data_IF_246265060702
#
_entry.id   IF_246265060702
#
_cell.length_a   1.000
_cell.length_b   1.000
_cell.length_c   1.000
_cell.angle_alpha   90.00
_cell.angle_beta   90.00
_cell.angle_gamma   90.00
#
_symmetry.space_group_name_H-M   'P 1'
#
loop_
_entity.id
_entity.type
_entity.pdbx_description
1 polymer ?
#
# COMPACT_ATOMS: atom_id res chain seq x y z
N UNK A 1 23.29 46.54 -64.14
CA UNK A 1 22.96 45.14 -64.35
C UNK A 1 23.50 44.62 -63.18
N UNK A 2 22.91 44.18 -62.15
CA UNK A 2 23.41 43.52 -60.85
C UNK A 2 22.50 42.92 -60.81
N UNK A 3 22.47 41.34 -60.99
CA UNK A 3 21.65 40.07 -60.38
C UNK A 3 22.39 39.83 -59.13
N UNK A 4 21.54 39.68 -58.05
CA UNK A 4 21.49 39.48 -57.17
C UNK A 4 20.47 38.07 -56.67
N UNK A 5 21.38 36.81 -56.43
CA UNK A 5 20.69 35.75 -56.58
C UNK A 5 20.81 35.34 -55.01
N UNK A 6 19.58 35.67 -54.28
CA UNK A 6 19.51 35.81 -52.54
C UNK A 6 19.06 33.65 -53.04
N UNK A 7 20.19 33.12 -52.30
CA UNK A 7 19.47 31.68 -52.37
C UNK A 7 19.31 31.87 -50.15
N UNK A 8 17.68 31.30 -50.68
CA UNK A 8 16.73 31.21 -48.93
C UNK A 8 17.52 29.70 -48.64
N UNK A 9 18.07 30.01 -47.70
CA UNK A 9 18.21 28.54 -46.50
C UNK A 9 17.10 28.23 -46.17
N UNK A 10 16.12 27.25 -46.54
CA UNK A 10 15.02 26.93 -44.94
C UNK A 10 15.67 26.05 -44.29
N UNK A 11 15.67 26.84 -43.03
CA UNK A 11 16.24 26.23 -41.59
C UNK A 11 14.91 24.65 -41.20
N UNK A 12 14.92 23.97 -41.25
CA UNK A 12 14.42 22.82 -41.48
C UNK A 12 14.12 22.76 -39.47
N UNK A 13 13.37 23.24 -38.77
CA UNK A 13 12.81 22.64 -37.83
C UNK A 13 12.94 21.15 -37.04
N UNK A 14 13.65 20.76 -36.73
CA UNK A 14 13.39 19.54 -36.37
C UNK A 14 12.64 19.71 -34.78
N UNK A 15 11.63 19.47 -34.69
CA UNK A 15 10.69 19.16 -33.47
C UNK A 15 10.81 17.82 -32.65
N UNK A 16 11.86 17.54 -32.18
CA UNK A 16 11.86 16.72 -31.17
C UNK A 16 11.09 16.88 -30.60
N UNK A 17 10.02 15.77 -30.74
CA UNK A 17 9.12 15.21 -29.27
C UNK A 17 9.99 14.29 -28.43
N UNK A 18 10.59 15.07 -27.48
CA UNK A 18 10.78 14.10 -26.32
C UNK A 18 9.38 13.01 -25.42
N UNK A 19 10.09 12.17 -25.89
CA UNK A 19 8.87 10.47 -25.17
C UNK A 19 8.51 11.24 -24.09
N UNK A 20 7.36 11.30 -23.87
CA UNK A 20 6.97 11.39 -22.14
C UNK A 20 7.03 9.87 -21.99
N UNK A 21 7.54 9.88 -21.22
CA UNK A 21 8.15 8.45 -20.12
C UNK A 21 6.89 8.82 -19.31
N UNK A 22 5.87 8.13 -19.21
CA UNK A 22 4.99 7.80 -18.43
C UNK A 22 5.65 7.23 -17.31
N UNK A 23 5.53 7.56 -15.73
CA UNK A 23 6.10 6.86 -15.16
C UNK A 23 4.96 5.81 -14.76
N UNK A 24 4.83 4.49 -15.14
CA UNK A 24 3.88 3.55 -15.00
C UNK A 24 3.87 3.26 -13.09
N UNK A 25 4.08 4.67 -12.73
CA UNK A 25 3.86 4.12 -11.04
C UNK A 25 2.51 5.46 -10.57
N UNK A 26 1.45 4.85 -11.28
CA UNK A 26 0.20 5.08 -10.97
C UNK A 26 -0.49 5.05 -9.51
N UNK A 27 -1.58 5.42 -9.05
CA UNK A 27 -1.91 5.15 -7.91
C UNK A 27 -2.51 3.80 -7.71
N UNK A 28 -3.13 3.85 -8.96
CA UNK A 28 -3.95 2.46 -9.59
C UNK A 28 -2.93 0.78 -8.96
N UNK A 29 -1.40 0.82 -8.83
CA UNK A 29 -1.20 -0.59 -8.47
C UNK A 29 -1.01 -0.61 -6.90
N UNK A 30 -1.07 0.51 -6.11
CA UNK A 30 -1.46 0.62 -4.51
C UNK A 30 -2.77 -0.28 -3.82
N UNK A 31 -3.46 0.66 -5.10
CA UNK A 31 -5.16 0.38 -4.83
C UNK A 31 -5.02 -1.28 -4.88
N UNK A 32 -4.88 -1.63 -5.38
CA UNK A 32 -4.63 -3.10 -6.64
C UNK A 32 -4.35 -4.11 -5.78
N UNK A 33 -2.87 -4.05 -4.90
CA UNK A 33 -2.70 -4.84 -4.19
C UNK A 33 -3.16 -4.82 -2.78
N UNK A 34 -3.78 -3.98 -2.22
CA UNK A 34 -4.49 -3.68 -1.09
C UNK A 34 -5.98 -4.63 -1.19
N UNK A 35 -6.53 -4.61 -2.21
CA UNK A 35 -7.64 -4.70 -3.11
C UNK A 35 -7.58 -6.62 -2.66
N UNK A 36 -6.20 -6.93 -3.05
CA UNK A 36 -5.99 -8.49 -3.30
C UNK A 36 -6.14 -8.54 -2.00
N UNK A 37 -5.20 -8.48 -1.17
CA UNK A 37 -4.97 -8.22 0.29
C UNK A 37 -6.34 -8.73 0.88
N UNK A 38 -6.99 -7.76 0.93
CA UNK A 38 -8.35 -7.68 1.67
C UNK A 38 -9.40 -9.14 1.02
N UNK A 39 -9.09 -9.33 -0.10
CA UNK A 39 -9.66 -10.53 -1.20
C UNK A 39 -9.30 -11.77 -0.16
N UNK A 40 -8.21 -11.77 -0.28
CA UNK A 40 -7.61 -13.43 0.64
C UNK A 40 -7.88 -13.56 1.65
N UNK A 41 -7.84 -12.31 2.70
CA UNK A 41 -8.25 -12.19 3.97
C UNK A 41 -9.59 -12.62 4.11
N UNK A 42 -10.35 -12.33 3.35
CA UNK A 42 -11.90 -11.88 3.39
C UNK A 42 -12.13 -13.55 2.97
N UNK A 43 -11.39 -13.68 2.11
CA UNK A 43 -11.56 -15.18 1.74
C UNK A 43 -11.74 -16.54 2.80
N UNK A 44 -10.55 -15.91 3.71
CA UNK A 44 -10.29 -17.02 4.89
C UNK A 44 -11.83 -17.12 6.32
N UNK A 45 -11.75 -15.83 6.25
CA UNK A 45 -12.72 -15.16 7.16
C UNK A 45 -14.10 -15.67 6.74
N UNK A 46 -14.67 -15.57 5.25
CA UNK A 46 -15.46 -16.45 4.53
C UNK A 46 -15.46 -18.03 5.24
N UNK A 47 -14.22 -18.51 5.14
CA UNK A 47 -14.72 -20.06 4.60
C UNK A 47 -14.65 -20.62 6.72
N UNK A 48 -14.25 -19.62 7.46
CA UNK A 48 -14.61 -20.10 8.86
C UNK A 48 -15.78 -19.01 9.53
N UNK A 49 -16.86 -18.72 8.17
CA UNK A 49 -18.30 -18.63 8.53
C UNK A 49 -18.02 -16.84 9.26
N UNK A 50 -17.02 -16.40 9.11
CA UNK A 50 -16.93 -14.91 9.73
C UNK A 50 -17.48 -13.61 9.00
N UNK A 51 -18.25 -12.71 9.16
CA UNK A 51 -18.55 -11.72 8.32
C UNK A 51 -17.19 -11.22 7.51
N UNK A 52 -17.20 -10.78 6.54
CA UNK A 52 -15.94 -10.10 5.46
C UNK A 52 -15.87 -8.70 6.58
N UNK A 53 -14.26 -7.99 6.20
CA UNK A 53 -13.85 -6.55 7.01
C UNK A 53 -14.04 -5.86 5.74
N UNK A 54 -14.36 -4.54 6.36
CA UNK A 54 -14.57 -3.62 4.97
C UNK A 54 -13.75 -2.85 4.84
N UNK A 55 -12.63 -2.12 3.80
CA UNK A 55 -11.26 -1.74 3.76
C UNK A 55 -12.21 -0.09 4.60
N UNK A 56 -11.18 0.19 5.34
CA UNK A 56 -11.36 1.62 5.64
C UNK A 56 -9.64 2.65 5.31
N UNK A 57 -10.40 3.66 4.74
CA UNK A 57 -9.55 4.25 3.67
C UNK A 57 -8.06 5.25 4.59
N UNK A 58 -9.02 5.36 5.81
CA UNK A 58 -7.88 6.41 6.73
C UNK A 58 -7.05 5.16 7.22
N UNK A 59 -7.51 3.75 7.90
CA UNK A 59 -7.06 2.79 8.71
C UNK A 59 -5.42 2.62 7.34
N UNK A 60 -6.04 2.51 6.50
CA UNK A 60 -5.11 2.28 5.14
C UNK A 60 -3.68 3.22 4.68
N UNK A 61 -4.43 4.81 5.16
CA UNK A 61 -3.63 5.75 5.41
C UNK A 61 -2.67 5.39 6.57
N UNK A 62 -2.89 4.99 7.47
CA UNK A 62 -2.06 5.23 9.17
C UNK A 62 -1.32 4.04 8.48
N UNK A 63 -1.37 3.06 7.85
CA UNK A 63 -0.65 1.48 7.47
C UNK A 63 0.06 1.61 6.49
N UNK A 64 -0.02 2.36 5.84
CA UNK A 64 0.97 2.86 4.55
C UNK A 64 2.00 3.65 5.34
N UNK A 65 1.96 4.44 6.29
CA UNK A 65 2.70 5.61 6.99
C UNK A 65 3.53 3.90 7.79
N UNK A 66 2.64 3.98 8.51
CA UNK A 66 3.74 2.37 9.52
C UNK A 66 4.72 1.75 8.28
N UNK A 67 4.18 1.49 7.22
CA UNK A 67 5.20 0.66 5.97
C UNK A 67 6.33 0.89 5.31
N UNK A 68 6.06 2.41 5.22
CA UNK A 68 7.13 3.78 4.81
C UNK A 68 7.97 3.78 5.80
N UNK A 69 7.50 4.10 7.15
CA UNK A 69 8.20 4.08 8.11
C UNK A 69 9.47 3.00 8.69
N UNK A 70 8.57 1.58 8.63
CA UNK A 70 9.59 0.76 8.43
C UNK A 70 10.74 0.43 7.33
N UNK A 71 10.07 0.70 5.73
CA UNK A 71 10.57 0.54 4.54
C UNK A 71 12.05 1.51 4.92
N UNK A 72 12.17 2.70 5.40
CA UNK A 72 12.70 3.76 5.15
C UNK A 72 13.46 3.77 6.47
N UNK A 73 13.95 2.94 7.39
CA UNK A 73 14.41 2.19 8.83
C UNK A 73 14.15 3.17 9.98
N UNK A 74 12.72 4.27 9.34
CA UNK A 74 12.69 5.49 10.43
C UNK A 74 12.32 4.62 11.69
N UNK A 75 11.80 3.72 11.55
CA UNK A 75 11.12 2.68 12.36
C UNK A 75 11.78 1.18 12.76
N UNK A 76 12.09 0.48 13.50
CA UNK A 76 12.16 -1.15 13.28
C UNK A 76 11.39 -1.83 12.63
N UNK A 77 11.19 -2.70 11.65
CA UNK A 77 10.44 -3.65 11.84
C UNK A 77 9.52 -4.56 12.93
N UNK A 78 8.30 -4.61 12.81
CA UNK A 78 7.02 -4.78 13.90
C UNK A 78 6.18 -3.71 14.36
N UNK A 79 5.93 -3.57 15.70
CA UNK A 79 4.42 -3.07 15.94
C UNK A 79 4.89 -2.19 16.83
N UNK A 80 6.57 -1.35 16.70
CA UNK A 80 6.86 -0.10 17.69
C UNK A 80 5.60 0.87 17.15
N UNK A 81 4.78 1.66 17.96
CA UNK A 81 3.96 2.48 17.98
C UNK A 81 2.49 2.51 17.71
N UNK A 82 1.85 0.98 17.91
CA UNK A 82 0.99 0.63 16.95
C UNK A 82 -0.29 1.29 18.42
N UNK A 83 0.19 1.57 19.51
CA UNK A 83 -0.84 2.21 20.27
C UNK A 83 -0.79 4.09 19.75
N UNK A 84 -0.66 4.56 19.29
CA UNK A 84 -0.02 5.71 18.85
C UNK A 84 -0.89 5.74 17.70
N UNK A 85 -0.88 4.59 16.67
CA UNK A 85 -1.60 4.84 15.43
C UNK A 85 -3.21 4.45 15.64
N UNK A 86 -3.34 3.47 16.91
CA UNK A 86 -4.58 3.68 16.86
C UNK A 86 -5.15 4.48 17.97
N UNK A 87 -4.78 5.32 18.99
CA UNK A 87 -5.34 6.67 19.21
C UNK A 87 -5.13 7.32 17.64
N UNK A 88 -4.56 7.30 16.88
CA UNK A 88 -4.89 8.71 15.70
C UNK A 88 -6.27 7.82 14.71
N UNK A 89 -6.04 6.59 14.36
CA UNK A 89 -7.77 6.08 14.16
C UNK A 89 -9.11 6.82 15.22
N UNK A 90 -8.89 6.49 16.40
CA UNK A 90 -9.38 6.81 17.00
C UNK A 90 -10.20 7.80 17.51
N UNK A 91 -9.15 9.11 16.95
CA UNK A 91 -9.39 10.11 16.75
C UNK A 91 -10.17 10.74 15.74
N UNK A 92 -9.81 10.23 14.97
CA UNK A 92 -10.38 10.46 13.19
C UNK A 92 -11.88 10.04 13.35
N UNK A 93 -12.18 8.28 13.55
CA UNK A 93 -12.99 7.43 13.29
C UNK A 93 -14.31 7.89 14.28
N UNK A 94 -13.54 7.95 15.61
CA UNK A 94 -14.52 7.77 17.07
C UNK A 94 -13.80 6.74 17.51
N UNK A 95 -14.89 6.44 18.86
CA UNK A 95 -14.21 5.25 19.58
C UNK A 95 -14.29 3.83 19.21
N UNK A 96 -13.22 3.10 18.78
CA UNK A 96 -12.58 1.89 18.92
C UNK A 96 -12.91 0.75 20.42
N UNK A 97 -13.49 -0.14 19.99
CA UNK A 97 -13.50 -1.41 21.13
C UNK A 97 -12.30 -2.38 21.10
N UNK A 98 -11.73 -2.65 19.67
CA UNK A 98 -10.94 -3.48 19.55
C UNK A 98 -9.89 -3.39 18.62
N UNK A 99 -8.98 -3.10 18.77
CA UNK A 99 -7.74 -3.35 17.66
C UNK A 99 -6.67 -4.33 17.64
N UNK A 100 -6.41 -4.72 16.21
CA UNK A 100 -4.82 -5.54 15.89
C UNK A 100 -4.26 -5.00 14.99
N UNK A 101 -2.97 -5.96 14.49
CA UNK A 101 -2.37 -5.63 13.69
C UNK A 101 -1.28 -6.54 12.92
N UNK A 102 -1.20 -7.11 12.10
CA UNK A 102 -0.23 -7.17 11.15
C UNK A 102 0.93 -6.86 10.52
N UNK A 103 1.94 -7.32 10.87
CA UNK A 103 3.24 -6.68 9.98
C UNK A 103 3.75 -8.00 9.15
N UNK A 104 4.39 -7.64 8.14
CA UNK A 104 5.11 -8.63 7.19
C UNK A 104 6.49 -7.75 6.41
N UNK A 105 7.18 -8.64 5.89
CA UNK A 105 8.19 -8.30 5.14
C UNK A 105 9.11 -9.51 4.34
N UNK A 106 9.46 -8.60 2.80
CA UNK A 106 9.72 -9.50 1.89
C UNK A 106 8.94 -10.60 1.39
N UNK A 107 7.49 -10.54 1.48
CA UNK A 107 6.56 -11.37 0.45
C UNK A 107 6.91 -10.37 -0.91
N UNK A 108 6.08 -10.91 -2.39
CA UNK A 108 6.19 -10.09 -3.26
C UNK A 108 4.72 -9.97 -3.55
N UNK A 109 3.86 -10.44 -3.12
CA UNK A 109 2.32 -10.12 -3.85
C UNK A 109 1.49 -10.62 -2.58
N UNK A 110 0.27 -10.29 -2.81
CA UNK A 110 -0.92 -10.53 -1.80
C UNK A 110 -1.12 -11.74 -1.10
N UNK A 111 -0.99 -12.95 -1.89
CA UNK A 111 -1.14 -14.54 -1.41
C UNK A 111 0.17 -14.39 -0.81
N UNK A 112 1.18 -14.30 -1.11
CA UNK A 112 2.13 -14.63 -0.23
C UNK A 112 2.24 -14.43 1.13
N UNK A 113 2.08 -12.59 1.05
CA UNK A 113 1.50 -11.93 2.37
C UNK A 113 0.83 -12.99 3.18
N UNK A 114 -0.59 -13.27 2.76
CA UNK A 114 -1.65 -13.21 3.24
C UNK A 114 -1.57 -15.14 3.95
N UNK A 115 -0.90 -15.59 3.03
CA UNK A 115 -0.97 -17.14 3.23
C UNK A 115 0.54 -17.12 4.55
N UNK A 116 1.58 -15.89 4.59
CA UNK A 116 2.29 -16.19 5.88
C UNK A 116 1.79 -15.54 6.98
N UNK A 117 1.02 -14.72 7.03
CA UNK A 117 0.44 -14.23 8.32
C UNK A 117 -0.73 -15.91 8.82
N UNK A 118 -1.52 -16.35 7.91
CA UNK A 118 -2.53 -17.35 8.22
C UNK A 118 -1.25 -18.44 8.86
N UNK A 119 -0.45 -18.88 7.96
CA UNK A 119 0.50 -19.87 9.13
C UNK A 119 1.46 -19.47 10.66
N UNK A 120 0.80 -18.28 10.84
CA UNK A 120 1.68 -17.29 11.74
C UNK A 120 0.29 -17.32 12.76
N UNK A 121 0.41 -18.37 14.06
CA UNK A 121 -1.00 -18.00 14.86
C UNK A 121 -1.09 -16.83 15.76
N UNK A 122 -0.71 -15.62 15.35
CA UNK A 122 -0.62 -14.80 16.09
C UNK A 122 -1.15 -13.75 15.34
N UNK A 123 -0.94 -13.67 14.10
CA UNK A 123 -1.41 -13.16 12.37
C UNK A 123 -2.77 -13.47 12.23
N UNK A 124 -2.53 -14.93 12.60
CA UNK A 124 -4.37 -16.00 11.96
C UNK A 124 -4.97 -14.94 13.07
N UNK A 125 -4.83 -14.90 14.30
CA UNK A 125 -5.70 -14.57 15.35
C UNK A 125 -6.64 -13.28 15.07
N UNK A 126 -5.84 -12.33 14.76
CA UNK A 126 -6.21 -10.71 14.08
C UNK A 126 -6.86 -11.31 12.93
N UNK A 127 -6.81 -11.99 12.00
CA UNK A 127 -7.43 -11.73 10.92
C UNK A 127 -8.97 -12.72 10.68
N UNK A 128 -8.84 -13.88 12.23
CA UNK A 128 -10.33 -14.15 12.06
C UNK A 128 -10.73 -13.28 13.64
N UNK A 129 -10.24 -12.39 13.88
CA UNK A 129 -10.89 -11.86 15.09
C UNK A 129 -12.03 -11.06 14.74
N UNK A 130 -13.08 -10.42 16.11
CA UNK A 130 -13.87 -9.70 16.23
C UNK A 130 -13.43 -8.22 15.88
N UNK A 131 -13.79 -8.17 14.36
CA UNK A 131 -13.21 -6.69 13.49
C UNK A 131 -14.28 -6.66 12.75
N UNK A 132 -14.80 -5.17 12.28
CA UNK A 132 -15.52 -4.82 11.08
C UNK A 132 -14.77 -4.16 10.23
N UNK A 133 -13.37 -3.47 10.89
CA UNK A 133 -12.51 -2.93 9.46
C UNK A 133 -11.29 -3.26 9.48
N UNK A 134 -10.67 -2.78 8.19
CA UNK A 134 -9.24 -3.27 8.09
C UNK A 134 -8.61 -1.51 7.14
N UNK A 135 -7.62 -1.30 7.34
CA UNK A 135 -6.83 -0.45 6.50
C UNK A 135 -5.44 -1.53 6.75
N UNK A 136 -5.22 -1.45 4.97
CA UNK A 136 -4.05 -2.21 4.47
C UNK A 136 -2.99 -0.98 3.92
N UNK A 137 -1.38 -1.61 3.75
CA UNK A 137 -0.36 -0.63 3.33
C UNK A 137 0.87 -1.33 3.26
N UNK A 138 1.18 -1.10 2.24
CA UNK A 138 2.65 -1.37 1.84
C UNK A 138 3.48 -0.62 1.36
N UNK A 139 4.92 -0.52 1.60
CA UNK A 139 5.88 0.44 0.89
C UNK A 139 7.34 -0.64 0.84
N UNK A 140 7.91 -0.43 -0.20
CA UNK A 140 9.26 -0.49 -0.83
C UNK A 140 10.24 -0.22 -0.15
N UNK A 141 11.03 -0.81 0.04
CA UNK A 141 12.85 -0.23 0.72
C UNK A 141 13.65 -0.19 -0.59
N UNK A 142 15.04 0.74 0.07
CA UNK A 142 15.50 0.48 -1.34
C UNK A 142 16.03 -0.13 -2.22
N UNK A 143 16.48 -1.56 -1.54
CA UNK A 143 16.64 -2.55 -2.16
C UNK A 143 15.16 -4.06 -2.95
N UNK A 144 14.47 -3.26 -2.49
CA UNK A 144 12.78 -3.66 -3.42
C UNK A 144 12.15 -4.65 -2.40
N UNK A 145 12.41 -4.25 -1.09
CA UNK A 145 11.91 -5.38 -0.11
C UNK A 145 10.47 -4.79 0.10
N UNK A 146 9.57 -5.58 0.19
CA UNK A 146 7.88 -4.86 0.56
C UNK A 146 7.77 -4.72 2.21
N UNK A 147 7.41 -3.75 2.57
CA UNK A 147 7.08 -3.89 4.34
C UNK A 147 5.34 -3.83 3.93
N UNK A 148 4.86 -4.68 4.61
CA UNK A 148 3.11 -4.81 4.83
C UNK A 148 2.53 -4.58 6.45
N UNK A 149 1.73 -3.88 6.44
CA UNK A 149 0.59 -3.55 7.77
C UNK A 149 -0.42 -3.63 7.41
N UNK A 150 -1.38 -4.85 8.50
CA UNK A 150 -3.01 -4.55 8.25
C UNK A 150 -2.86 -4.10 9.61
N UNK A 151 -3.76 -3.18 9.96
CA UNK A 151 -4.55 -2.51 10.55
C UNK A 151 -5.92 -3.17 10.93
N UNK A 152 -6.63 -3.70 11.78
CA UNK A 152 -8.12 -3.98 12.04
C UNK A 152 -8.72 -3.31 13.03
N UNK A 153 -9.77 -3.03 13.25
CA UNK A 153 -10.83 -2.49 14.08
C UNK A 153 -12.27 -2.55 14.21
N UNK A 154 -13.03 -2.61 15.60
CA UNK A 154 -13.90 -2.56 15.58
C UNK A 154 -14.73 -1.40 16.45
#
# INVERSE_FOLDING_TARGET
MFNINRKIRKAILFAGTLPFIISMHGPGRFEEMEKEILHFVNADRKSNGLKPLELNSFESSVAMEHSQNMASGKTPFGHKGMEARIRKINKEMGPISNAGENVAVGQMNASEVVRGWLNSPGHKRNIEGDFTLTGIGYAKDKKGEIYFTEIFTK
#
